data_IF_002202454793
#
_entry.id   IF_002202454793
#
_cell.length_a   1.000
_cell.length_b   1.000
_cell.length_c   1.000
_cell.angle_alpha   90.00
_cell.angle_beta   90.00
_cell.angle_gamma   90.00
#
_symmetry.space_group_name_H-M   'P 1'
#
loop_
_entity.id
_entity.type
_entity.pdbx_description
1 polymer ?
#
# COMPACT_ATOMS: atom_id res chain seq x y z
N UNK A 1 -18.46 21.33 30.94
CA UNK A 1 -17.75 19.85 30.84
C UNK A 1 -19.26 19.10 31.07
N UNK A 2 -20.31 19.03 31.19
CA UNK A 2 -21.20 18.67 30.85
C UNK A 2 -21.32 17.12 29.16
N UNK A 3 -20.56 17.54 28.08
CA UNK A 3 -21.03 17.19 26.97
C UNK A 3 -19.75 16.72 26.52
N UNK A 4 -18.39 16.89 27.23
CA UNK A 4 -17.07 16.44 26.82
C UNK A 4 -16.69 14.93 27.09
N UNK A 5 -17.29 14.85 28.48
CA UNK A 5 -17.55 13.01 29.13
C UNK A 5 -17.76 12.29 28.63
N UNK A 6 -19.16 12.39 28.20
CA UNK A 6 -19.76 11.56 27.50
C UNK A 6 -19.57 10.90 26.34
N UNK A 7 -18.80 12.12 25.37
CA UNK A 7 -18.44 12.29 24.09
C UNK A 7 -17.26 11.52 23.79
N UNK A 8 -15.87 11.73 25.07
CA UNK A 8 -15.33 11.14 25.13
C UNK A 8 -15.26 9.55 25.58
N UNK A 9 -16.13 9.20 26.85
CA UNK A 9 -16.53 7.93 26.98
C UNK A 9 -17.20 6.99 26.13
N UNK A 10 -17.92 7.94 24.98
CA UNK A 10 -19.02 6.83 23.68
C UNK A 10 -17.69 6.73 22.86
N UNK A 11 -16.64 7.59 22.63
CA UNK A 11 -15.95 7.86 21.30
C UNK A 11 -14.74 6.72 21.69
N UNK A 12 -14.37 6.28 22.88
CA UNK A 12 -13.47 5.41 23.68
C UNK A 12 -14.38 4.06 23.92
N UNK A 13 -15.39 4.04 23.70
CA UNK A 13 -16.33 2.68 23.69
C UNK A 13 -16.42 2.14 22.50
N UNK A 14 -15.75 2.86 21.54
CA UNK A 14 -15.48 2.14 19.97
C UNK A 14 -14.18 0.93 20.02
N UNK A 15 -14.53 -0.12 19.35
CA UNK A 15 -13.51 -0.79 18.89
C UNK A 15 -12.54 -0.77 17.53
N UNK A 16 -13.14 0.33 17.08
CA UNK A 16 -12.07 0.56 15.87
C UNK A 16 -12.36 2.42 15.66
N UNK A 17 -11.25 2.32 15.90
CA UNK A 17 -10.89 3.93 16.29
C UNK A 17 -9.88 4.23 14.73
N UNK A 18 -10.36 5.42 14.14
CA UNK A 18 -9.30 6.39 13.38
C UNK A 18 -9.34 8.39 14.34
N UNK A 19 -8.07 8.27 14.26
CA UNK A 19 -7.91 9.55 15.43
C UNK A 19 -8.70 10.51 15.25
N UNK A 20 -9.59 10.77 13.38
CA UNK A 20 -9.51 11.78 12.88
C UNK A 20 -11.18 12.28 13.14
N UNK A 21 -11.82 11.03 14.20
CA UNK A 21 -13.00 11.18 14.92
C UNK A 21 -12.97 12.48 16.19
N UNK A 22 -11.65 12.82 16.25
CA UNK A 22 -11.42 13.94 17.37
C UNK A 22 -10.98 15.07 17.44
N UNK A 23 -10.87 15.79 15.63
CA UNK A 23 -10.69 16.69 15.17
C UNK A 23 -12.00 17.20 15.26
N UNK A 24 -13.48 17.55 15.38
CA UNK A 24 -14.42 18.53 16.09
C UNK A 24 -14.39 18.97 17.37
N UNK A 25 -13.49 17.78 18.23
CA UNK A 25 -13.50 18.65 19.56
C UNK A 25 -12.02 19.08 20.19
N UNK A 26 -11.11 19.21 18.90
CA UNK A 26 -9.87 19.63 19.49
C UNK A 26 -9.90 21.65 19.72
N UNK A 27 -10.88 22.58 19.20
CA UNK A 27 -10.98 23.81 19.53
C UNK A 27 -11.40 24.15 20.78
N UNK A 28 -12.53 22.82 21.03
CA UNK A 28 -12.96 22.44 22.99
C UNK A 28 -12.12 22.57 23.65
N UNK A 29 -10.94 21.41 23.42
CA UNK A 29 -10.11 21.00 24.21
C UNK A 29 -9.11 22.46 24.36
N UNK A 30 -8.62 22.84 23.16
CA UNK A 30 -7.70 23.89 23.48
C UNK A 30 -8.30 24.80 24.19
N UNK A 31 -9.58 25.59 24.42
CA UNK A 31 -10.38 26.28 25.22
C UNK A 31 -9.78 26.08 26.49
N UNK A 32 -9.89 24.67 26.65
CA UNK A 32 -9.91 24.50 27.65
C UNK A 32 -8.97 24.10 28.27
N UNK A 33 -7.70 23.63 28.00
CA UNK A 33 -6.00 23.68 28.42
C UNK A 33 -5.79 24.99 28.77
N UNK A 34 -6.40 26.06 27.49
CA UNK A 34 -6.10 27.73 27.83
C UNK A 34 -6.56 28.10 29.34
N UNK A 35 -7.37 27.43 29.67
CA UNK A 35 -8.25 28.04 30.96
C UNK A 35 -7.29 27.28 31.80
N UNK A 36 -7.03 26.28 31.73
CA UNK A 36 -6.07 25.46 32.67
C UNK A 36 -4.88 26.23 33.47
N UNK A 37 -4.70 26.40 32.15
CA UNK A 37 -2.83 27.06 32.21
C UNK A 37 -3.28 28.37 32.96
N UNK A 38 -4.22 28.70 32.58
CA UNK A 38 -4.67 30.27 33.40
C UNK A 38 -5.02 29.92 35.01
N UNK A 39 -5.54 29.19 35.52
CA UNK A 39 -5.86 28.62 36.60
C UNK A 39 -4.50 28.18 37.39
N UNK A 40 -3.66 27.30 36.83
CA UNK A 40 -2.38 26.71 37.30
C UNK A 40 -1.86 27.90 37.50
N UNK A 41 -1.30 29.11 36.23
CA UNK A 41 -0.31 30.15 36.71
C UNK A 41 -0.89 30.92 37.70
N UNK A 42 -1.61 31.37 37.85
CA UNK A 42 -2.79 31.88 39.23
C UNK A 42 -2.00 31.18 40.83
N UNK A 43 -2.90 30.42 40.34
CA UNK A 43 -2.46 29.41 41.71
C UNK A 43 -0.85 29.53 42.00
N UNK A 44 -0.17 29.35 41.18
CA UNK A 44 1.56 28.84 41.27
C UNK A 44 1.96 30.53 41.49
N UNK A 45 1.31 31.62 41.48
CA UNK A 45 1.67 32.80 41.62
C UNK A 45 3.02 32.87 40.87
N UNK A 46 3.40 32.31 39.40
CA UNK A 46 4.11 32.39 38.40
C UNK A 46 3.93 33.88 37.94
N UNK A 47 4.85 34.72 38.04
CA UNK A 47 5.21 35.94 37.37
C UNK A 47 4.95 36.06 36.04
N UNK A 48 4.29 36.93 35.45
CA UNK A 48 4.21 37.42 34.03
C UNK A 48 3.69 36.20 33.18
N UNK A 49 3.40 36.91 32.37
CA UNK A 49 2.37 35.78 30.40
C UNK A 49 3.40 35.26 29.90
N UNK A 50 4.86 35.96 30.05
CA UNK A 50 5.72 35.04 29.45
C UNK A 50 6.15 33.67 30.31
N UNK A 51 5.53 33.45 31.16
CA UNK A 51 5.66 31.91 31.72
C UNK A 51 4.84 31.35 31.37
N UNK A 52 3.64 31.53 30.83
CA UNK A 52 2.05 30.81 30.09
C UNK A 52 3.03 30.60 28.93
N UNK A 53 3.36 31.55 28.12
CA UNK A 53 3.91 31.39 26.79
C UNK A 53 4.68 29.71 27.09
N UNK A 54 5.56 30.30 27.78
CA UNK A 54 7.03 29.45 27.76
C UNK A 54 6.02 27.93 27.84
N UNK A 55 5.36 28.00 28.64
CA UNK A 55 4.80 26.29 29.59
C UNK A 55 3.85 25.92 27.96
N UNK A 56 3.29 26.58 27.49
CA UNK A 56 2.32 26.11 25.88
C UNK A 56 3.11 26.08 25.02
N UNK A 57 4.58 26.59 24.71
CA UNK A 57 5.48 26.02 23.76
C UNK A 57 6.20 24.80 23.99
N UNK A 58 6.46 24.44 25.30
CA UNK A 58 7.11 23.48 25.63
C UNK A 58 6.11 22.30 25.47
N UNK A 59 4.98 22.62 25.59
CA UNK A 59 3.44 21.43 25.56
C UNK A 59 3.58 21.78 24.14
N UNK A 60 3.95 22.19 23.51
CA UNK A 60 3.26 22.38 21.20
C UNK A 60 4.54 21.51 20.91
N UNK A 61 6.22 21.64 21.68
CA UNK A 61 7.06 21.59 21.01
C UNK A 61 7.17 20.14 20.47
N UNK A 62 7.00 18.82 20.59
CA UNK A 62 7.06 17.64 21.06
C UNK A 62 6.23 17.57 19.71
N UNK A 63 4.81 18.37 19.40
CA UNK A 63 3.82 17.95 18.52
C UNK A 63 4.28 18.96 16.84
N UNK A 64 5.01 20.05 17.36
CA UNK A 64 5.65 20.83 16.60
C UNK A 64 6.88 20.26 15.48
N UNK A 65 7.41 19.34 16.88
CA UNK A 65 9.11 19.07 15.73
C UNK A 65 8.45 17.60 15.19
N UNK A 66 7.94 17.21 16.02
CA UNK A 66 7.14 15.33 15.23
C UNK A 66 6.48 16.06 13.88
N UNK A 67 5.39 17.25 13.90
CA UNK A 67 4.85 17.35 12.67
C UNK A 67 6.04 18.26 11.80
N UNK A 68 6.87 18.81 12.19
CA UNK A 68 8.09 19.50 11.02
C UNK A 68 8.80 17.61 10.70
N UNK A 69 8.88 17.16 11.45
CA UNK A 69 10.20 15.65 11.10
C UNK A 69 8.65 15.21 9.81
N UNK A 70 7.54 15.05 10.19
CA UNK A 70 6.82 14.62 9.56
C UNK A 70 6.62 14.89 7.95
N UNK A 71 6.71 16.63 8.04
CA UNK A 71 6.53 17.14 6.48
C UNK A 71 7.74 17.26 6.03
N UNK A 72 9.22 16.83 6.58
CA UNK A 72 10.23 16.58 5.79
C UNK A 72 9.89 15.46 5.31
N UNK A 73 9.60 14.34 5.84
CA UNK A 73 9.11 13.35 5.86
C UNK A 73 8.46 12.83 4.20
N UNK A 74 7.20 14.12 4.33
CA UNK A 74 6.50 13.55 3.39
C UNK A 74 7.05 14.40 1.86
N UNK A 75 7.67 15.39 2.04
CA UNK A 75 8.27 15.89 0.77
C UNK A 75 9.57 14.53 0.24
N UNK A 76 10.25 13.76 0.87
CA UNK A 76 11.10 13.24 0.16
C UNK A 76 9.97 11.97 -0.96
N UNK A 77 10.86 12.32 -1.93
CA UNK A 77 10.38 11.39 -3.29
C UNK A 77 9.78 9.63 -2.91
N UNK A 78 8.72 9.74 -3.21
CA UNK A 78 8.49 8.19 -2.95
C UNK A 78 8.71 7.08 -3.31
N UNK A 79 9.13 6.29 -3.11
CA UNK A 79 9.83 4.71 -3.97
C UNK A 79 8.63 4.80 -5.05
N UNK A 80 7.64 4.56 -5.30
CA UNK A 80 6.32 4.28 -5.78
C UNK A 80 6.43 5.13 -7.35
N UNK A 81 6.78 6.35 -6.96
CA UNK A 81 7.05 7.42 -7.69
C UNK A 81 7.95 7.11 -8.55
N UNK A 82 9.00 7.32 -7.99
CA UNK A 82 10.73 6.81 -8.51
C UNK A 82 10.47 5.40 -9.27
N UNK A 83 9.68 4.35 -9.09
CA UNK A 83 9.76 3.26 -9.49
C UNK A 83 8.74 3.87 -10.82
N UNK A 84 7.60 4.40 -11.34
CA UNK A 84 6.56 4.79 -11.87
C UNK A 84 7.45 5.68 -12.95
N UNK A 85 8.16 6.36 -12.93
CA UNK A 85 9.16 7.23 -13.76
C UNK A 85 10.30 5.98 -14.16
N UNK A 86 10.89 5.17 -13.53
CA UNK A 86 11.79 4.10 -14.37
C UNK A 86 11.24 3.29 -15.34
N UNK A 87 10.15 2.84 -14.88
CA UNK A 87 8.90 2.59 -15.84
C UNK A 87 8.60 3.10 -16.92
N UNK A 88 8.44 4.33 -17.04
CA UNK A 88 7.95 4.96 -18.24
C UNK A 88 9.04 5.31 -19.07
N UNK A 89 10.46 5.34 -18.23
CA UNK A 89 11.52 5.67 -19.13
C UNK A 89 11.99 4.44 -19.70
N UNK A 90 12.05 3.20 -19.01
CA UNK A 90 12.77 2.12 -19.48
C UNK A 90 12.18 1.04 -20.22
N UNK A 91 10.45 0.60 -20.04
CA UNK A 91 9.79 -0.44 -20.26
C UNK A 91 8.74 -0.13 -21.61
N UNK A 92 8.45 -0.51 -22.41
CA UNK A 92 7.71 -0.07 -23.85
C UNK A 92 6.56 0.14 -23.29
N UNK A 93 6.17 1.03 -24.18
CA UNK A 93 4.34 1.53 -23.91
C UNK A 93 3.74 0.10 -24.58
N UNK A 94 2.99 -0.03 -24.44
CA UNK A 94 1.89 -1.37 -24.52
C UNK A 94 1.79 -2.91 -24.13
N UNK A 95 2.97 -2.53 -23.08
CA UNK A 95 3.56 -3.61 -22.43
C UNK A 95 3.06 -4.39 -21.33
N UNK A 96 2.90 -5.66 -20.95
CA UNK A 96 2.01 -6.14 -19.75
C UNK A 96 2.73 -6.43 -18.78
N UNK A 97 2.21 -5.49 -17.81
CA UNK A 97 2.76 -5.72 -16.04
C UNK A 97 1.97 -6.15 -15.04
N UNK A 98 2.42 -6.82 -14.41
CA UNK A 98 2.18 -7.85 -13.48
C UNK A 98 2.07 -7.14 -12.25
N UNK A 99 1.17 -6.78 -11.03
CA UNK A 99 1.39 -6.20 -10.20
C UNK A 99 0.60 -6.92 -8.86
N UNK A 100 0.70 -6.35 -7.87
CA UNK A 100 -0.10 -6.82 -6.54
C UNK A 100 -1.07 -5.70 -6.43
N UNK A 101 -2.33 -5.36 -6.32
CA UNK A 101 -3.86 -4.77 -6.07
C UNK A 101 -3.38 -4.41 -4.74
N UNK A 102 -2.43 -3.76 -3.67
CA UNK A 102 -2.08 -2.66 -2.91
C UNK A 102 -2.14 -1.66 -3.14
N UNK A 103 -2.67 -0.52 -2.05
CA UNK A 103 -1.92 1.04 -2.18
C UNK A 103 -0.41 1.14 -2.38
N UNK A 104 0.92 -0.11 -2.21
CA UNK A 104 2.01 0.29 -2.22
C UNK A 104 2.76 0.17 -3.62
N UNK A 105 1.70 -0.09 -4.93
CA UNK A 105 2.52 -0.17 -6.45
C UNK A 105 2.62 0.83 -6.78
N UNK A 106 3.54 1.40 -7.94
CA UNK A 106 3.26 2.81 -8.61
C UNK A 106 2.41 2.77 -9.12
N UNK A 107 1.83 4.13 -9.42
CA UNK A 107 0.83 4.64 -10.31
C UNK A 107 0.99 4.44 -11.73
N UNK A 108 0.70 3.37 -12.15
CA UNK A 108 0.73 3.31 -14.11
C UNK A 108 -0.62 3.88 -14.64
N UNK A 109 -0.55 4.12 -15.79
CA UNK A 109 -1.41 4.75 -16.60
C UNK A 109 -2.18 2.98 -17.60
N UNK A 110 -3.22 2.56 -16.87
CA UNK A 110 -3.78 1.38 -17.90
C UNK A 110 -4.37 1.70 -19.31
N UNK A 111 -3.90 0.96 -20.04
CA UNK A 111 -4.74 0.84 -21.37
C UNK A 111 -6.04 1.33 -21.31
N UNK A 112 -6.72 0.19 -20.74
CA UNK A 112 -8.05 0.05 -20.52
C UNK A 112 -8.64 1.19 -19.79
N UNK A 113 -8.37 1.85 -18.82
CA UNK A 113 -8.47 3.25 -18.37
C UNK A 113 -8.50 4.75 -19.45
N UNK A 114 -7.88 4.16 -20.61
CA UNK A 114 -7.50 5.21 -21.85
C UNK A 114 -8.75 5.41 -22.27
N UNK A 115 -8.60 3.59 -22.66
CA UNK A 115 -9.54 3.25 -23.16
C UNK A 115 -11.23 3.79 -23.51
N UNK A 116 -11.52 3.62 -21.95
CA UNK A 116 -12.64 3.62 -21.07
C UNK A 116 -13.02 5.54 -21.57
N UNK A 117 -12.25 6.15 -20.92
CA UNK A 117 -12.25 7.35 -20.84
C UNK A 117 -12.90 7.91 -22.91
N UNK A 118 -11.55 7.79 -23.14
CA UNK A 118 -12.07 7.84 -25.09
C UNK A 118 -13.52 7.56 -25.10
N UNK A 119 -13.77 6.17 -25.39
CA UNK A 119 -15.12 5.72 -25.13
C UNK A 119 -16.26 6.95 -24.81
N UNK A 120 -15.89 7.17 -22.97
CA UNK A 120 -16.77 8.34 -22.40
C UNK A 120 -17.25 9.40 -23.02
N UNK A 121 -16.08 10.22 -23.45
CA UNK A 121 -16.12 11.36 -24.04
C UNK A 121 -16.10 11.42 -25.58
N UNK A 122 -16.50 10.08 -26.71
CA UNK A 122 -16.54 9.96 -27.76
C UNK A 122 -17.42 11.11 -28.50
N UNK A 123 -18.19 11.60 -27.81
CA UNK A 123 -19.04 12.82 -28.20
C UNK A 123 -18.79 14.10 -27.40
N UNK A 124 -17.58 14.41 -27.33
CA UNK A 124 -17.15 15.77 -26.81
C UNK A 124 -15.43 15.59 -27.55
N UNK A 125 -15.80 16.21 -28.89
CA UNK A 125 -14.30 16.62 -29.32
C UNK A 125 -13.41 16.64 -29.11
N UNK A 126 -13.51 17.84 -28.35
CA UNK A 126 -12.78 19.10 -27.74
C UNK A 126 -12.24 18.50 -26.53
N UNK A 127 -12.76 17.54 -25.64
CA UNK A 127 -12.64 16.97 -24.06
C UNK A 127 -11.66 15.84 -24.67
N UNK A 128 -12.20 15.00 -25.95
CA UNK A 128 -10.97 13.92 -26.53
C UNK A 128 -9.69 14.63 -26.92
N UNK A 129 -9.71 15.68 -27.61
CA UNK A 129 -8.03 16.64 -28.13
C UNK A 129 -7.42 17.16 -26.84
N UNK A 130 -8.22 16.84 -25.45
CA UNK A 130 -7.20 17.96 -24.45
C UNK A 130 -7.07 16.34 -23.95
N UNK A 131 -7.77 15.61 -23.53
CA UNK A 131 -6.69 14.13 -23.07
C UNK A 131 -5.83 13.30 -23.80
N UNK A 132 -6.37 13.02 -25.37
CA UNK A 132 -5.09 12.86 -25.98
C UNK A 132 -3.95 13.87 -26.19
N UNK A 133 -4.32 15.19 -26.27
CA UNK A 133 -2.99 15.87 -25.81
C UNK A 133 -2.20 15.80 -24.63
N UNK A 134 -2.51 15.63 -24.03
CA UNK A 134 -2.20 15.28 -22.07
C UNK A 134 -1.74 14.15 -22.68
N UNK A 135 -1.93 12.99 -22.81
CA UNK A 135 -1.53 11.83 -23.02
C UNK A 135 -0.46 11.60 -23.62
N UNK A 136 0.10 12.26 -24.96
CA UNK A 136 0.69 12.29 -25.80
C UNK A 136 2.08 12.34 -24.84
N UNK A 137 3.28 11.13 -25.14
CA UNK A 137 4.34 10.85 -24.77
C UNK A 137 4.18 10.21 -23.09
N UNK A 138 3.17 10.18 -22.75
CA UNK A 138 2.85 8.86 -21.63
C UNK A 138 2.36 8.20 -22.04
N UNK A 139 3.69 6.38 -21.15
CA UNK A 139 3.29 5.61 -21.94
C UNK A 139 2.10 4.76 -21.05
N UNK A 140 1.38 3.88 -21.62
CA UNK A 140 0.60 3.16 -20.94
C UNK A 140 0.76 1.73 -20.89
N UNK A 141 0.19 0.81 -20.12
CA UNK A 141 0.65 0.04 -19.90
C UNK A 141 -0.70 -1.43 -19.95
N UNK A 142 -0.81 -2.56 -19.95
CA UNK A 142 -1.86 -3.41 -19.73
C UNK A 142 -1.60 -4.07 -18.17
N UNK A 143 -2.02 -3.49 -17.60
CA UNK A 143 -2.03 -3.88 -15.88
C UNK A 143 -2.54 -5.35 -16.21
N UNK A 144 -1.94 -6.04 -14.91
CA UNK A 144 -2.43 -7.84 -14.45
C UNK A 144 -2.54 -7.67 -13.25
N UNK A 145 -3.28 -7.90 -12.35
CA UNK A 145 -3.37 -8.35 -11.00
C UNK A 145 -2.38 -9.95 -10.53
N UNK A 146 -1.97 -10.29 -9.99
CA UNK A 146 -1.02 -10.85 -9.50
C UNK A 146 -1.99 -12.36 -8.41
N UNK A 147 -3.15 -11.05 -8.00
CA UNK A 147 -4.14 -11.71 -6.75
C UNK A 147 -5.58 -12.40 -7.69
N UNK A 148 -5.87 -12.94 -7.59
CA UNK A 148 -7.55 -13.32 -7.89
C UNK A 148 -8.16 -13.86 -6.76
N UNK A 149 -9.48 -13.81 -6.65
CA UNK A 149 -10.30 -14.03 -6.24
C UNK A 149 -10.90 -14.82 -6.65
N UNK A 150 -11.25 -16.26 -5.81
CA UNK A 150 -11.60 -17.57 -6.47
C UNK A 150 -13.03 -17.38 -5.79
N UNK A 151 -13.87 -18.12 -6.40
CA UNK A 151 -15.59 -18.19 -6.67
C UNK A 151 -16.02 -19.12 -5.52
N UNK A 152 -14.82 -20.48 -5.68
CA UNK A 152 -15.01 -20.99 -4.33
C UNK A 152 -13.95 -21.46 -3.45
N UNK A 153 -13.82 -21.85 -2.30
CA UNK A 153 -12.46 -21.50 -1.71
C UNK A 153 -11.42 -23.25 -2.16
N UNK A 154 -10.64 -23.18 -2.61
CA UNK A 154 -9.65 -24.44 -2.67
C UNK A 154 -8.88 -25.05 -1.18
N UNK A 155 -9.67 -25.93 -0.94
CA UNK A 155 -8.61 -26.21 0.20
C UNK A 155 -8.33 -27.67 -0.50
N UNK A 156 -6.92 -28.12 -0.03
CA UNK A 156 -6.27 -29.62 -0.08
C UNK A 156 -6.98 -30.20 0.69
N UNK A 157 -7.21 -31.85 0.14
CA UNK A 157 -7.84 -32.44 0.39
C UNK A 157 -7.30 -32.88 2.05
N UNK A 158 -5.82 -33.20 2.49
CA UNK A 158 -5.64 -33.24 3.17
C UNK A 158 -5.49 -32.36 4.69
N UNK A 159 -6.44 -30.89 4.43
CA UNK A 159 -6.73 -29.52 5.52
C UNK A 159 -8.49 -30.05 5.23
N UNK A 160 -8.94 -30.50 4.80
CA UNK A 160 -10.32 -30.73 4.69
C UNK A 160 -10.78 -30.49 6.43
N UNK A 161 -10.56 -31.45 6.79
CA UNK A 161 -10.78 -31.94 8.49
C UNK A 161 -10.66 -31.02 9.41
N UNK A 162 -9.69 -30.24 9.28
CA UNK A 162 -9.13 -29.21 9.79
C UNK A 162 -9.39 -28.21 9.90
N UNK A 163 -10.30 -27.54 8.59
CA UNK A 163 -10.58 -26.06 8.20
C UNK A 163 -12.20 -26.08 8.34
N UNK A 164 -12.77 -25.12 9.23
CA UNK A 164 -13.74 -24.63 9.05
C UNK A 164 -14.34 -23.73 7.71
N UNK A 165 -14.71 -24.01 6.91
CA UNK A 165 -15.26 -23.14 5.85
C UNK A 165 -16.42 -22.01 5.99
N UNK A 166 -17.53 -22.28 7.16
CA UNK A 166 -18.61 -21.62 7.42
C UNK A 166 -17.44 -20.15 8.36
N UNK A 167 -16.58 -20.29 8.64
CA UNK A 167 -16.19 -19.53 9.49
C UNK A 167 -15.65 -18.62 7.92
N UNK A 168 -15.86 -17.16 7.89
CA UNK A 168 -15.72 -16.26 7.13
C UNK A 168 -14.40 -16.14 6.83
N UNK A 169 -13.46 -15.81 7.55
CA UNK A 169 -12.19 -15.35 7.71
C UNK A 169 -11.11 -16.37 7.17
N UNK A 170 -11.41 -17.85 7.33
CA UNK A 170 -11.24 -18.95 7.24
C UNK A 170 -11.33 -19.22 5.39
N UNK A 171 -12.83 -19.04 5.19
CA UNK A 171 -13.06 -18.79 4.02
C UNK A 171 -12.54 -18.32 2.92
N UNK A 172 -12.44 -16.80 3.74
CA UNK A 172 -11.62 -15.65 2.73
C UNK A 172 -10.13 -16.01 2.30
N UNK A 173 -9.35 -16.79 3.39
CA UNK A 173 -8.13 -17.14 2.78
C UNK A 173 -8.07 -18.30 1.73
N UNK A 174 -8.65 -19.31 2.22
CA UNK A 174 -9.28 -20.16 0.72
C UNK A 174 -9.58 -19.51 -0.39
N UNK A 175 -10.12 -18.68 -0.45
CA UNK A 175 -10.79 -18.23 -1.90
C UNK A 175 -10.02 -17.15 -2.45
N UNK A 176 -8.37 -16.78 -1.74
CA UNK A 176 -7.58 -16.25 -2.21
C UNK A 176 -6.61 -16.82 -3.07
N UNK A 177 -5.94 -16.55 -4.34
CA UNK A 177 -5.68 -17.01 -4.98
C UNK A 177 -4.55 -16.38 -5.97
N UNK A 178 -3.35 -16.81 -6.47
CA UNK A 178 -2.04 -15.93 -7.26
C UNK A 178 -2.21 -16.93 -8.85
N UNK A 179 -1.74 -15.98 -9.67
CA UNK A 179 -1.77 -16.16 -11.06
C UNK A 179 -0.91 -17.04 -11.31
N UNK A 180 -0.73 -18.49 -11.88
CA UNK A 180 0.41 -19.23 -11.90
C UNK A 180 1.32 -18.54 -12.90
N UNK A 181 2.80 -18.83 -12.93
CA UNK A 181 3.59 -17.95 -14.39
C UNK A 181 3.32 -18.68 -15.80
N UNK A 182 2.15 -19.51 -16.04
CA UNK A 182 1.67 -20.03 -17.50
C UNK A 182 0.51 -19.02 -17.28
N UNK A 183 -0.25 -18.64 -16.51
CA UNK A 183 -1.37 -17.62 -16.61
C UNK A 183 -1.09 -15.96 -16.87
N UNK A 184 0.42 -15.36 -16.21
CA UNK A 184 1.07 -14.44 -16.73
C UNK A 184 1.11 -14.49 -17.52
N UNK A 185 2.11 -15.38 -18.24
CA UNK A 185 2.34 -15.60 -19.76
C UNK A 185 1.10 -15.73 -20.70
N UNK A 186 0.09 -15.94 -20.76
CA UNK A 186 -0.82 -16.12 -21.59
C UNK A 186 -1.59 -14.79 -21.05
N UNK A 187 -1.49 -13.81 -20.15
CA UNK A 187 -2.09 -12.39 -19.94
C UNK A 187 -1.15 -11.82 -20.77
N UNK A 188 -0.23 -12.24 -20.93
CA UNK A 188 0.88 -11.53 -21.69
C UNK A 188 1.91 -10.48 -20.87
N UNK A 189 1.80 -11.17 -19.78
CA UNK A 189 2.52 -10.24 -19.06
C UNK A 189 4.21 -10.77 -18.75
N UNK A 190 4.95 -9.43 -19.05
CA UNK A 190 6.31 -9.28 -19.92
C UNK A 190 7.23 -8.75 -18.17
N UNK A 191 6.36 -8.05 -17.26
CA UNK A 191 7.26 -6.99 -16.91
C UNK A 191 6.23 -7.97 -15.14
N UNK A 192 6.98 -7.77 -13.82
CA UNK A 192 6.97 -8.07 -12.67
C UNK A 192 7.22 -6.55 -12.24
N UNK A 193 6.07 -5.78 -11.13
CA UNK A 193 6.59 -5.31 -10.28
C UNK A 193 6.40 -5.29 -8.53
N UNK A 194 7.15 -5.75 -7.89
CA UNK A 194 6.78 -6.46 -6.50
C UNK A 194 7.52 -5.37 -5.37
N UNK A 195 6.42 -4.51 -4.99
CA UNK A 195 7.17 -3.79 -3.75
C UNK A 195 7.46 -5.01 -2.29
N UNK A 196 8.73 -4.73 -1.97
CA UNK A 196 8.99 -5.39 -1.02
C UNK A 196 7.99 -5.64 0.61
N UNK A 197 7.23 -4.93 0.44
CA UNK A 197 6.39 -4.72 1.66
C UNK A 197 5.08 -5.89 1.25
N UNK A 198 4.85 -6.03 -0.17
CA UNK A 198 4.10 -7.36 -0.84
C UNK A 198 4.47 -8.45 -0.45
N UNK A 199 5.67 -9.15 -0.40
CA UNK A 199 6.13 -10.31 -0.55
C UNK A 199 6.98 -10.72 1.11
N UNK A 200 8.13 -9.65 1.40
CA UNK A 200 9.25 -9.78 2.33
C UNK A 200 9.07 -10.45 3.13
N UNK A 201 7.66 -10.33 3.80
CA UNK A 201 7.50 -11.06 5.49
C UNK A 201 7.10 -12.28 4.82
N UNK A 202 6.65 -13.27 4.06
CA UNK A 202 6.56 -15.01 3.57
C UNK A 202 8.06 -15.28 3.81
N UNK A 203 9.08 -14.84 3.14
CA UNK A 203 10.41 -15.15 3.21
C UNK A 203 10.80 -15.03 4.34
N UNK A 204 10.71 -14.44 5.21
CA UNK A 204 11.21 -14.40 6.62
C UNK A 204 11.07 -15.34 7.63
N UNK A 205 11.82 -16.35 8.55
CA UNK A 205 11.71 -17.30 8.89
C UNK A 205 11.01 -17.11 10.25
N UNK A 206 10.72 -16.44 10.74
CA UNK A 206 10.59 -15.85 12.00
C UNK A 206 9.14 -15.56 12.37
N UNK A 207 8.36 -15.95 10.98
CA UNK A 207 6.46 -16.10 11.02
C UNK A 207 6.09 -17.02 12.27
N UNK A 208 5.13 -17.05 13.16
CA UNK A 208 4.68 -18.24 13.99
C UNK A 208 2.84 -18.31 13.43
N UNK A 209 2.66 -19.15 12.53
CA UNK A 209 1.59 -18.85 11.96
C UNK A 209 0.35 -18.74 13.45
N UNK A 210 -0.50 -18.38 13.37
CA UNK A 210 -1.51 -18.59 14.95
C UNK A 210 -2.41 -19.42 14.17
N UNK A 211 -2.92 -20.19 13.18
CA UNK A 211 -3.49 -21.40 12.93
C UNK A 211 -3.24 -22.19 11.61
N UNK A 212 -3.69 -23.19 11.46
CA UNK A 212 -3.07 -24.22 9.97
C UNK A 212 -3.73 -23.22 8.68
N UNK A 213 -4.46 -22.87 8.83
CA UNK A 213 -5.23 -22.09 7.63
C UNK A 213 -3.98 -20.82 6.91
N UNK A 214 -3.71 -20.22 8.52
CA UNK A 214 -2.38 -19.22 8.45
C UNK A 214 -1.05 -19.92 7.80
N UNK A 215 -1.12 -20.72 8.48
CA UNK A 215 0.11 -21.50 8.82
C UNK A 215 0.66 -21.99 6.65
N UNK A 216 -0.88 -22.83 6.06
CA UNK A 216 -0.87 -22.94 4.62
C UNK A 216 -1.13 -21.63 3.82
N UNK A 217 -0.79 -20.55 4.16
CA UNK A 217 -1.40 -19.80 3.47
C UNK A 217 0.09 -18.93 3.65
N UNK A 218 1.04 -18.69 4.45
CA UNK A 218 2.01 -18.68 4.56
C UNK A 218 3.00 -19.24 3.62
N UNK A 219 2.89 -20.53 3.80
CA UNK A 219 3.71 -21.58 2.36
C UNK A 219 3.56 -21.41 1.20
N UNK A 220 2.25 -21.62 1.02
CA UNK A 220 1.77 -21.40 -0.38
C UNK A 220 1.91 -19.57 -1.06
N UNK A 221 2.36 -18.52 0.02
CA UNK A 221 2.62 -17.52 -0.57
C UNK A 221 3.92 -17.55 -1.00
N UNK A 222 4.91 -18.08 0.23
CA UNK A 222 6.56 -18.29 0.40
C UNK A 222 6.94 -18.60 -1.52
N UNK A 223 6.40 -19.84 -1.27
CA UNK A 223 6.18 -21.06 -2.85
C UNK A 223 6.40 -19.94 -3.98
N UNK A 224 4.98 -19.32 -3.85
CA UNK A 224 5.10 -18.48 -4.71
C UNK A 224 6.16 -17.57 -5.52
N UNK A 225 6.08 -16.55 -4.17
CA UNK A 225 7.67 -15.71 -4.73
C UNK A 225 8.79 -16.20 -4.41
N UNK A 226 8.88 -17.09 -4.26
CA UNK A 226 10.05 -17.63 -4.33
C UNK A 226 10.53 -18.42 -5.92
N UNK A 227 9.18 -18.93 -6.49
CA UNK A 227 9.02 -19.25 -7.51
C UNK A 227 9.17 -17.61 -8.44
N UNK A 228 8.65 -16.61 -8.22
CA UNK A 228 8.58 -15.53 -9.11
C UNK A 228 9.87 -14.72 -8.95
N UNK A 229 10.78 -15.10 -7.95
CA UNK A 229 12.25 -14.56 -7.58
C UNK A 229 13.13 -15.43 -8.10
N UNK A 230 12.83 -17.07 -8.46
CA UNK A 230 13.47 -17.63 -9.10
C UNK A 230 14.63 -17.47 -10.56
N UNK A 231 15.79 -17.08 -10.23
CA UNK A 231 16.58 -16.76 -11.47
C UNK A 231 16.19 -17.42 -13.00
N UNK A 232 15.85 -18.48 -12.94
CA UNK A 232 15.23 -19.59 -13.63
C UNK A 232 13.80 -18.62 -14.64
N UNK A 233 12.61 -17.84 -13.66
CA UNK A 233 11.66 -17.65 -14.11
C UNK A 233 11.52 -16.09 -14.73
N UNK A 234 12.56 -15.38 -13.99
CA UNK A 234 12.72 -13.91 -14.02
C UNK A 234 14.23 -13.32 -13.87
N UNK A 235 14.72 -12.25 -14.12
CA UNK A 235 15.81 -11.67 -14.53
C UNK A 235 15.34 -9.99 -13.44
N UNK A 236 16.00 -9.50 -12.63
CA UNK A 236 16.24 -8.31 -11.73
C UNK A 236 16.43 -7.42 -13.22
N UNK A 237 15.38 -6.30 -13.04
CA UNK A 237 15.85 -5.10 -14.01
C UNK A 237 16.06 -4.28 -13.67
N UNK A 238 15.35 -3.64 -12.71
CA UNK A 238 15.79 -2.31 -11.30
C UNK A 238 15.45 -2.76 -10.08
N UNK A 239 15.83 -2.27 -8.88
CA UNK A 239 15.16 -1.62 -7.51
C UNK A 239 15.14 -0.76 -7.23
N UNK A 240 14.48 0.07 -6.97
CA UNK A 240 13.71 1.17 -6.47
C UNK A 240 14.17 0.71 -4.92
N UNK A 241 15.89 1.23 -4.31
CA UNK A 241 16.13 1.03 -3.17
C UNK A 241 15.37 2.12 -1.60
N UNK A 242 14.79 1.69 -0.63
CA UNK A 242 14.76 3.02 0.25
C UNK A 242 15.80 2.52 1.08
N UNK A 243 15.67 4.54 0.76
CA UNK A 243 16.91 4.96 1.46
C UNK A 243 16.49 6.30 2.53
N UNK A 244 16.99 7.06 3.48
CA UNK A 244 16.97 8.00 4.16
C UNK A 244 16.33 9.16 3.35
N UNK A 245 16.79 9.42 2.20
CA UNK A 245 15.69 10.12 1.23
C UNK A 245 15.10 9.95 0.81
N UNK A 246 14.58 8.80 0.57
CA UNK A 246 13.07 8.40 -0.07
C UNK A 246 11.71 7.71 1.47
N UNK A 247 10.91 8.05 0.70
CA UNK A 247 9.68 7.47 1.09
C UNK A 247 8.81 5.97 0.70
N UNK A 248 8.56 5.59 1.69
CA UNK A 248 8.48 4.05 1.33
C UNK A 248 9.18 2.85 1.12
N UNK A 249 8.90 2.07 0.93
CA UNK A 249 9.53 0.75 1.07
C UNK A 249 10.26 0.09 -0.26
N UNK A 250 11.58 -0.72 -0.88
CA UNK A 250 11.66 -0.79 -1.86
C UNK A 250 10.88 -1.31 -2.61
N UNK A 251 10.74 -1.24 -4.08
CA UNK A 251 10.11 -1.64 -5.05
C UNK A 251 11.60 -2.54 -6.22
N UNK A 252 10.95 -4.07 -6.20
CA UNK A 252 12.01 -4.85 -7.66
C UNK A 252 11.27 -4.90 -8.99
N UNK A 253 12.00 -4.50 -9.84
CA UNK A 253 11.16 -5.01 -10.84
C UNK A 253 11.61 -5.50 -11.31
N UNK A 254 10.94 -6.74 -12.26
CA UNK A 254 11.34 -8.38 -12.83
C UNK A 254 10.78 -8.13 -14.40
N UNK A 255 11.82 -8.83 -15.34
CA UNK A 255 11.37 -9.65 -16.32
C UNK A 255 11.22 -10.54 -16.10
N UNK A 256 10.14 -11.06 -16.83
CA UNK A 256 9.57 -12.83 -16.75
C UNK A 256 10.58 -12.92 -18.49
N UNK A 257 11.00 -14.49 -17.95
CA UNK A 257 11.45 -15.32 -19.10
C UNK A 257 10.74 -15.55 -19.81
N UNK A 258 10.87 -15.76 -21.20
CA UNK A 258 10.03 -16.38 -22.22
C UNK A 258 9.98 -17.95 -21.96
N UNK A 259 8.12 -18.52 -22.16
CA UNK A 259 8.41 -19.58 -21.97
C UNK A 259 9.21 -20.74 -23.22
N UNK A 260 9.81 -20.13 -24.10
CA UNK A 260 10.97 -20.51 -24.96
C UNK A 260 12.54 -20.42 -24.50
N UNK A 261 12.76 -19.39 -23.29
CA UNK A 261 13.89 -19.65 -23.05
C UNK A 261 14.13 -20.43 -21.40
N UNK A 262 12.96 -20.92 -21.25
CA UNK A 262 13.32 -22.01 -19.98
C UNK A 262 13.59 -23.14 -20.74
N UNK A 263 13.31 -23.85 -21.68
CA UNK A 263 13.64 -25.39 -22.15
C UNK A 263 15.34 -25.35 -21.63
N UNK A 264 15.72 -26.77 -20.85
CA UNK A 264 17.05 -26.87 -20.65
C UNK A 264 17.58 -27.77 -21.97
N UNK A 265 18.48 -27.01 -23.08
CA UNK A 265 19.33 -27.43 -23.56
C UNK A 265 19.61 -28.73 -23.37
N UNK A 266 18.94 -29.63 -23.84
CA UNK A 266 19.34 -31.20 -23.44
C UNK A 266 20.67 -31.80 -24.41
N UNK A 267 21.54 -31.66 -23.57
CA UNK A 267 23.04 -32.15 -24.32
C UNK A 267 23.19 -33.76 -24.04
#
# INVERSE_FOLDING_TARGET
MAVTLPAFAYIGSWTRESLHYLLPYIPILIVQVARLLQEVAQRARLPSAWMSVVVGCLLLMPNAVSSLAEGIQRHRPDTRSLAAAWIAANIPDGSGIGMTWLPYCPRLQPIAARQGLESAYRNQPDALRQLQSHWRGQPSYRLVNLEVWLKEPVVPEALRAHVDLEDAETRRIFSRGWRSLRQLHRAGVQYLVLPTAAYARYLRDDLHPASVAAGFRLQLNRAYFEMLLAPTNAEIVAVIEESPATRGGAITILRLHSPEETSPVSH
#
